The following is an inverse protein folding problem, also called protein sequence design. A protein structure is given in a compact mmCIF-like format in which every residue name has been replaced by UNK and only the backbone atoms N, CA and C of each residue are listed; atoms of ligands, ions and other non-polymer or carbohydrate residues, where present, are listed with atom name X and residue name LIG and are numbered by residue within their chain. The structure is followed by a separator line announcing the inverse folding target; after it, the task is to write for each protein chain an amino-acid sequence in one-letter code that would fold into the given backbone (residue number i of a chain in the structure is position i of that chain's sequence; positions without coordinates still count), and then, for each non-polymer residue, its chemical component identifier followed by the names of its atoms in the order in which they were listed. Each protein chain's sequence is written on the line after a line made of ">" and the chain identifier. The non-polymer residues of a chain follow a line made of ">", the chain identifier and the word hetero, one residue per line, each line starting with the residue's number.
data_IF_846411146618
#
_entry.id   IF_846411146618
#
_cell.length_a   1.000
_cell.length_b   1.000
_cell.length_c   1.000
_cell.angle_alpha   90.00
_cell.angle_beta   90.00
_cell.angle_gamma   90.00
#
_symmetry.space_group_name_H-M   'P 1'
#
loop_
_entity.id
_entity.type
_entity.pdbx_description
1 polymer ?
#
# COMPACT_ATOMS: atom_id res chain seq x y z
N UNK A 1 -38.95 22.56 8.38
CA UNK A 1 -38.36 22.88 6.91
C UNK A 1 -38.24 22.27 5.78
N UNK A 2 -37.71 23.24 4.96
CA UNK A 2 -38.47 22.81 3.39
C UNK A 2 -37.68 21.57 2.93
N UNK A 3 -38.72 20.08 2.54
CA UNK A 3 -38.05 18.92 2.35
C UNK A 3 -36.89 19.17 1.23
N UNK A 4 -37.06 20.27 0.36
CA UNK A 4 -35.83 20.05 -0.87
C UNK A 4 -34.60 20.05 -0.01
N UNK A 5 -34.51 21.01 1.02
CA UNK A 5 -33.04 21.22 1.51
C UNK A 5 -32.82 20.06 2.25
N UNK A 6 -33.14 18.96 2.67
CA UNK A 6 -32.67 17.88 3.52
C UNK A 6 -32.45 16.44 2.09
N UNK A 7 -32.98 16.59 0.91
CA UNK A 7 -32.89 16.11 0.03
C UNK A 7 -31.29 16.77 -1.22
N UNK A 8 -31.42 18.02 -0.89
CA UNK A 8 -29.76 18.77 -1.56
C UNK A 8 -28.69 18.22 -0.49
N UNK A 9 -29.29 17.96 1.03
CA UNK A 9 -27.42 17.64 1.84
C UNK A 9 -28.03 16.30 1.44
N UNK A 10 -28.09 15.58 1.45
CA UNK A 10 -28.12 14.33 1.31
C UNK A 10 -27.49 13.54 -0.01
N UNK A 11 -28.20 14.46 -0.94
CA UNK A 11 -27.03 14.59 -2.82
C UNK A 11 -26.04 15.12 -2.88
N UNK A 12 -26.05 15.80 -2.11
CA UNK A 12 -24.48 16.64 -1.73
C UNK A 12 -23.69 16.02 -1.24
N UNK A 13 -23.86 15.33 -0.14
CA UNK A 13 -22.98 14.77 0.87
C UNK A 13 -22.63 13.28 0.56
N UNK A 14 -23.53 12.55 -0.32
CA UNK A 14 -23.04 11.51 -1.21
C UNK A 14 -22.07 11.57 -2.58
N UNK A 15 -22.18 12.70 -3.32
CA UNK A 15 -21.32 13.43 -3.79
C UNK A 15 -20.11 13.39 -3.39
N UNK A 16 -19.89 14.21 -1.99
CA UNK A 16 -18.75 14.73 -1.37
C UNK A 16 -17.70 12.82 -1.31
N UNK A 17 -18.58 12.02 -0.54
CA UNK A 17 -17.92 11.13 -0.19
C UNK A 17 -17.26 10.01 -1.34
N UNK A 18 -18.53 10.17 -2.38
CA UNK A 18 -18.17 9.30 -3.70
C UNK A 18 -16.64 10.12 -4.21
N UNK A 19 -16.82 11.43 -4.48
CA UNK A 19 -15.71 11.98 -4.94
C UNK A 19 -14.42 11.88 -3.96
N UNK A 20 -14.46 11.33 -2.65
CA UNK A 20 -13.15 11.70 -1.70
C UNK A 20 -12.54 9.92 -1.40
N UNK A 21 -14.01 8.93 -1.64
CA UNK A 21 -13.30 7.63 -2.51
C UNK A 21 -12.45 7.48 -3.44
N UNK A 22 -13.01 8.43 -4.22
CA UNK A 22 -12.11 8.22 -5.94
C UNK A 22 -10.89 8.60 -5.60
N UNK A 23 -10.54 9.72 -5.28
CA UNK A 23 -9.21 10.51 -4.70
C UNK A 23 -8.40 9.75 -3.99
N UNK A 24 -9.05 8.87 -2.69
CA UNK A 24 -8.53 8.29 -2.05
C UNK A 24 -8.03 6.96 -2.54
N UNK A 25 -8.95 5.94 -3.64
CA UNK A 25 -8.33 5.13 -4.12
C UNK A 25 -7.25 5.16 -5.41
N UNK A 26 -7.00 6.48 -5.88
CA UNK A 26 -6.47 7.01 -6.72
C UNK A 26 -4.98 7.29 -6.04
N UNK A 27 -4.59 8.00 -5.01
CA UNK A 27 -3.67 8.26 -3.87
C UNK A 27 -3.09 6.82 -3.83
N UNK A 28 -4.20 6.10 -2.87
CA UNK A 28 -3.55 4.72 -3.15
C UNK A 28 -2.59 3.50 -4.34
N UNK A 29 -3.23 3.91 -5.40
CA UNK A 29 -2.81 3.51 -6.86
C UNK A 29 -1.82 3.99 -6.81
N UNK A 30 -1.09 5.34 -6.59
CA UNK A 30 0.04 5.93 -6.47
C UNK A 30 1.05 5.45 -6.19
N UNK A 31 0.68 5.20 -4.44
CA UNK A 31 1.29 4.88 -3.79
C UNK A 31 1.93 3.22 -3.78
N UNK A 32 0.90 2.78 -4.48
CA UNK A 32 1.03 0.94 -4.77
C UNK A 32 1.77 0.62 -5.65
N UNK A 33 2.06 1.64 -6.79
CA UNK A 33 3.02 2.02 -7.55
C UNK A 33 4.19 2.12 -7.31
N UNK A 34 4.45 3.00 -6.07
CA UNK A 34 5.81 3.47 -5.65
C UNK A 34 6.56 2.40 -4.70
N UNK A 35 5.13 1.69 -3.88
CA UNK A 35 5.67 0.38 -3.62
C UNK A 35 6.34 -0.70 -4.06
N UNK A 36 5.88 -0.92 -5.37
CA UNK A 36 6.20 -2.11 -6.57
C UNK A 36 7.12 -1.84 -6.88
N UNK A 37 7.80 -0.25 -7.17
CA UNK A 37 8.85 -0.16 -8.04
C UNK A 37 9.70 0.37 -6.79
N UNK A 38 9.60 0.16 -5.33
CA UNK A 38 10.80 -0.31 -4.50
C UNK A 38 10.70 -1.81 -4.06
N UNK A 39 10.04 -2.72 -4.37
CA UNK A 39 9.58 -3.96 -3.93
C UNK A 39 10.52 -4.29 -5.56
N UNK A 40 10.33 -3.99 -6.22
CA UNK A 40 11.19 -4.50 -7.68
C UNK A 40 12.42 -3.88 -7.51
N UNK A 41 12.66 -2.84 -7.36
CA UNK A 41 14.35 -1.88 -6.92
C UNK A 41 14.93 -2.93 -5.98
N UNK A 42 14.16 -3.37 -4.77
CA UNK A 42 14.59 -4.61 -3.99
C UNK A 42 14.93 -6.30 -4.07
N UNK A 43 13.99 -6.25 -5.54
CA UNK A 43 13.94 -7.54 -6.25
C UNK A 43 15.77 -7.94 -6.10
N UNK A 44 16.77 -7.24 -6.83
CA UNK A 44 18.01 -7.74 -6.65
C UNK A 44 18.52 -7.91 -5.25
N UNK A 45 18.49 -7.77 -4.05
CA UNK A 45 18.97 -7.92 -2.90
C UNK A 45 18.80 -9.45 -3.14
N UNK A 46 19.44 -10.04 -4.57
CA UNK A 46 19.57 -11.38 -4.60
C UNK A 46 20.89 -11.84 -4.00
N UNK A 47 21.55 -10.95 -3.06
CA UNK A 47 22.94 -11.99 -2.24
C UNK A 47 22.75 -11.48 -0.89
N UNK A 48 21.51 -11.12 -0.09
CA UNK A 48 22.07 -11.61 0.99
C UNK A 48 22.72 -12.66 1.42
N UNK A 49 23.89 -12.49 1.91
CA UNK A 49 24.35 -13.93 1.95
C UNK A 49 24.16 -14.40 3.60
N UNK A 50 23.23 -14.71 3.79
CA UNK A 50 22.32 -15.19 5.01
C UNK A 50 22.98 -16.06 5.46
N UNK A 51 24.10 -16.07 6.82
CA UNK A 51 25.21 -17.09 7.81
C UNK A 51 23.80 -18.20 7.86
N UNK A 52 24.55 -19.23 7.42
CA UNK A 52 23.79 -21.01 7.11
C UNK A 52 24.65 -21.43 8.40
N UNK A 53 24.03 -21.54 9.26
CA UNK A 53 24.74 -22.69 10.84
C UNK A 53 25.37 -24.18 10.33
N UNK A 54 26.28 -24.19 9.98
CA UNK A 54 27.23 -25.36 10.31
C UNK A 54 26.32 -26.74 10.93
N UNK A 55 26.28 -27.54 10.64
CA UNK A 55 25.28 -28.60 11.62
C UNK A 55 26.63 -29.22 12.35
N UNK A 56 27.69 -29.37 11.49
CA UNK A 56 28.71 -29.60 12.24
C UNK A 56 29.66 -29.07 13.32
N UNK A 57 29.66 -27.71 13.17
CA UNK A 57 30.40 -27.20 14.52
C UNK A 57 29.53 -26.31 14.93
N UNK A 58 28.12 -25.90 14.69
CA UNK A 58 27.17 -24.70 15.31
C UNK A 58 27.67 -23.43 14.39
N UNK A 59 28.84 -23.03 13.92
CA UNK A 59 29.14 -22.04 13.84
C UNK A 59 28.47 -21.37 12.62
N UNK A 60 27.76 -20.38 12.79
CA UNK A 60 27.49 -19.68 11.58
C UNK A 60 28.55 -19.00 10.36
N UNK A 61 28.21 -19.81 8.97
CA UNK A 61 29.24 -19.44 7.95
C UNK A 61 28.53 -18.72 6.59
N UNK A 62 29.17 -17.86 5.70
CA UNK A 62 27.95 -17.02 4.78
C UNK A 62 28.09 -18.13 3.89
N UNK A 63 26.73 -18.47 3.10
CA UNK A 63 26.43 -19.03 2.10
C UNK A 63 26.87 -18.82 0.75
#
# INVERSE_FOLDING_TARGET
>A
MPPFVAFAGVLGGLAVVRWAYKTAMKINQELDEMRLSRVTEAAPMGDIKTLKRDPVSGAYRPG
#
